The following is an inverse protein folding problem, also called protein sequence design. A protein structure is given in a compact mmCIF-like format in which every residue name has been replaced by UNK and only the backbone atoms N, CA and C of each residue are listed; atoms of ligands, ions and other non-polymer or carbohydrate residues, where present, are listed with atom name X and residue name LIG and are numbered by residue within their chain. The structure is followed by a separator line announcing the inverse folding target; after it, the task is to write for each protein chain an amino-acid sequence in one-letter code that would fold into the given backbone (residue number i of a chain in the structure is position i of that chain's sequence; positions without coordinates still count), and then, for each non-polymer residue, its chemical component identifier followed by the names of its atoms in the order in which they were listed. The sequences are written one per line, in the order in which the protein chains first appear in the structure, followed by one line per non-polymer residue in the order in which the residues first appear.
data_IF_357786795297
#
_entry.id   IF_357786795297
#
_cell.length_a   1.000
_cell.length_b   1.000
_cell.length_c   1.000
_cell.angle_alpha   90.00
_cell.angle_beta   90.00
_cell.angle_gamma   90.00
#
_symmetry.space_group_name_H-M   'P 1'
#
loop_
_entity.id
_entity.type
_entity.pdbx_description
1 polymer ?
#
# COMPACT_ATOMS: atom_id res chain seq x y z
N UNK A 1 -7.42 1.08 -13.54
CA UNK A 1 -6.79 1.75 -14.87
C UNK A 1 -5.60 2.51 -14.32
N UNK A 2 -5.96 3.07 -13.79
CA UNK A 2 -5.05 4.17 -13.35
C UNK A 2 -3.47 3.48 -13.43
N UNK A 3 -3.22 3.02 -12.22
CA UNK A 3 -2.31 1.98 -11.94
C UNK A 3 -1.62 1.44 -12.65
N UNK A 4 -2.18 0.56 -13.32
CA UNK A 4 -1.74 0.37 -14.69
C UNK A 4 -0.89 1.60 -15.48
N UNK A 5 -1.37 2.49 -15.78
CA UNK A 5 -0.97 4.17 -16.52
C UNK A 5 0.16 4.05 -15.56
N UNK A 6 -0.06 4.43 -14.57
CA UNK A 6 1.40 4.79 -14.07
C UNK A 6 2.34 3.88 -13.42
N UNK A 7 2.48 2.55 -13.70
CA UNK A 7 3.36 1.37 -13.57
C UNK A 7 4.28 1.40 -15.06
N UNK A 8 3.35 1.84 -16.27
CA UNK A 8 3.86 1.93 -17.70
C UNK A 8 4.78 3.25 -17.57
N UNK A 9 4.07 4.27 -17.37
CA UNK A 9 5.27 5.51 -17.05
C UNK A 9 6.61 5.29 -16.29
N UNK A 10 6.51 4.69 -15.23
CA UNK A 10 7.70 4.53 -14.75
C UNK A 10 8.72 3.77 -15.46
N UNK A 11 8.17 2.91 -16.05
CA UNK A 11 8.72 1.69 -16.27
C UNK A 11 9.78 2.51 -17.43
N UNK A 12 8.55 3.27 -18.51
CA UNK A 12 9.35 4.15 -19.52
C UNK A 12 10.48 5.34 -19.70
N UNK A 13 10.09 5.28 -17.97
CA UNK A 13 10.55 6.61 -17.78
C UNK A 13 11.99 5.83 -17.17
N UNK A 14 12.63 4.68 -17.33
CA UNK A 14 13.47 3.93 -16.50
C UNK A 14 13.62 4.19 -14.72
N UNK A 15 12.58 4.24 -14.19
CA UNK A 15 12.02 4.58 -12.83
C UNK A 15 12.06 2.82 -11.93
N UNK A 16 12.76 2.51 -11.41
CA UNK A 16 12.34 1.12 -10.60
C UNK A 16 10.70 1.11 -9.74
N UNK A 17 10.25 0.37 -10.29
CA UNK A 17 8.71 0.44 -10.44
C UNK A 17 8.59 -1.11 -9.37
N UNK A 18 7.92 -1.17 -8.41
CA UNK A 18 7.35 -2.50 -7.60
C UNK A 18 5.73 -2.13 -7.76
N UNK A 19 4.75 -3.26 -8.40
CA UNK A 19 3.24 -2.99 -8.90
C UNK A 19 2.48 -4.37 -8.31
N UNK A 20 1.55 -4.15 -7.47
CA UNK A 20 0.70 -4.97 -7.26
C UNK A 20 -0.71 -4.90 -7.45
N UNK A 21 -1.09 -5.80 -8.04
CA UNK A 21 -2.74 -5.49 -8.51
C UNK A 21 -3.40 -6.48 -7.53
N UNK A 22 -4.55 -6.72 -6.81
CA UNK A 22 -5.41 -7.48 -6.55
C UNK A 22 -5.95 -8.37 -7.50
N UNK A 23 -5.72 -9.77 -7.17
CA UNK A 23 -5.97 -11.31 -7.85
C UNK A 23 -7.58 -11.46 -7.69
N UNK A 24 -8.52 -11.26 -6.00
CA UNK A 24 -9.57 -11.34 -6.10
C UNK A 24 -9.90 -12.87 -5.40
N UNK A 25 -8.86 -13.53 -5.88
CA UNK A 25 -8.81 -15.11 -5.33
C UNK A 25 -7.29 -15.64 -5.05
N UNK A 26 -7.01 -16.25 -4.04
CA UNK A 26 -5.55 -16.90 -3.86
C UNK A 26 -5.89 -18.42 -3.37
N UNK A 27 -5.37 -18.82 -4.33
CA UNK A 27 -5.00 -20.74 -4.70
C UNK A 27 -5.09 -21.18 -3.14
N UNK A 28 -3.41 -20.46 -2.53
CA UNK A 28 -3.48 -21.25 -1.47
C UNK A 28 -4.35 -20.76 0.00
N UNK A 29 -5.46 -20.22 -0.34
CA UNK A 29 -5.85 -19.00 1.01
C UNK A 29 -7.05 -20.90 1.25
N UNK A 30 -7.35 -21.60 0.20
CA UNK A 30 -7.94 -22.76 0.80
C UNK A 30 -7.23 -23.78 1.56
N UNK A 31 -5.74 -23.82 1.16
CA UNK A 31 -5.07 -24.76 1.83
C UNK A 31 -4.95 -24.63 3.25
N UNK A 32 -4.98 -23.53 3.12
CA UNK A 32 -4.48 -22.53 4.78
C UNK A 32 -6.13 -22.38 5.41
N UNK A 33 -6.95 -22.56 5.20
CA UNK A 33 -7.91 -22.06 5.87
C UNK A 33 -8.58 -20.40 6.16
N UNK A 34 -7.56 -19.78 5.49
CA UNK A 34 -7.90 -18.27 5.46
C UNK A 34 -8.71 -17.57 4.66
N UNK A 35 -8.94 -16.46 5.92
CA UNK A 35 -10.20 -15.35 5.07
C UNK A 35 -9.48 -14.47 3.87
N UNK A 36 -10.13 -14.46 2.89
CA UNK A 36 -9.89 -14.04 1.32
C UNK A 36 -8.52 -12.88 1.44
N UNK A 37 -9.17 -11.84 2.87
CA UNK A 37 -8.71 -10.53 2.95
C UNK A 37 -7.19 -10.64 3.69
N UNK A 38 -7.29 -11.41 4.87
CA UNK A 38 -5.78 -11.98 4.80
C UNK A 38 -4.70 -12.55 4.15
N UNK A 39 -5.48 -13.22 3.48
CA UNK A 39 -4.61 -14.18 2.31
C UNK A 39 -4.42 -12.91 0.75
N UNK A 40 -5.40 -11.80 0.91
CA UNK A 40 -4.69 -11.00 0.15
C UNK A 40 -3.94 -10.24 0.79
N UNK A 41 -3.27 -9.84 1.83
CA UNK A 41 -2.39 -9.02 2.48
C UNK A 41 -1.04 -9.85 2.61
N UNK A 42 -1.16 -11.57 2.52
CA UNK A 42 0.14 -12.09 2.42
C UNK A 42 0.41 -12.18 0.82
N UNK A 43 -0.18 -12.33 0.03
CA UNK A 43 -0.01 -12.07 -1.39
C UNK A 43 0.37 -11.19 -1.62
N UNK A 44 -0.19 -10.02 -1.26
CA UNK A 44 0.79 -8.31 -1.13
C UNK A 44 2.20 -8.48 -0.46
N UNK A 45 2.42 -8.92 0.49
CA UNK A 45 3.65 -8.96 1.05
C UNK A 45 4.64 -9.88 0.13
N UNK A 46 3.95 -11.06 0.06
CA UNK A 46 5.08 -11.71 -0.79
C UNK A 46 5.42 -11.63 -2.19
N UNK A 47 4.32 -10.85 -2.70
CA UNK A 47 4.94 -9.90 -3.94
C UNK A 47 5.58 -9.16 -3.60
N UNK A 48 5.54 -8.04 -3.08
CA UNK A 48 6.36 -7.04 -2.66
C UNK A 48 7.54 -7.27 -2.06
N UNK A 49 8.01 -8.72 -1.46
CA UNK A 49 9.60 -9.34 -1.10
C UNK A 49 9.73 -9.42 -2.41
N UNK A 50 9.36 -10.56 -3.28
CA UNK A 50 10.02 -10.97 -4.66
C UNK A 50 10.15 -9.76 -5.42
N UNK A 51 9.24 -8.84 -5.50
CA UNK A 51 10.12 -7.69 -6.33
C UNK A 51 11.10 -6.50 -6.05
N UNK A 52 10.92 -6.49 -4.22
CA UNK A 52 12.00 -6.01 -4.00
C UNK A 52 13.39 -6.83 -4.24
N UNK A 53 13.20 -8.27 -3.65
CA UNK A 53 14.78 -9.05 -4.15
C UNK A 53 15.11 -8.70 -5.71
N UNK A 54 14.31 -8.63 -6.14
CA UNK A 54 14.56 -8.56 -7.67
C UNK A 54 14.98 -7.11 -8.10
N UNK A 55 15.22 -5.98 -7.40
CA UNK A 55 15.45 -4.50 -8.12
C UNK A 55 16.38 -4.46 -6.79
N UNK A 56 17.33 -5.03 -6.11
CA UNK A 56 18.37 -5.30 -5.17
C UNK A 56 19.62 -5.03 -6.03
N UNK A 57 20.93 -4.59 -5.88
CA UNK A 57 21.97 -4.65 -5.39
C UNK A 57 22.53 -6.64 -5.57
N UNK A 58 23.06 -7.41 -6.98
CA UNK A 58 23.70 -8.34 -6.58
C UNK A 58 24.34 -9.12 -5.27
N UNK A 59 24.86 -7.95 -4.80
CA UNK A 59 25.52 -8.02 -2.99
C UNK A 59 24.93 -6.78 -2.26
N UNK A 60 25.18 -6.89 -1.13
CA UNK A 60 24.69 -5.73 -0.28
C UNK A 60 24.92 -6.40 1.34
N UNK A 61 24.80 -6.05 2.01
CA UNK A 61 25.18 -6.03 3.47
C UNK A 61 23.45 -5.56 4.34
N UNK A 62 23.66 -6.37 4.82
CA UNK A 62 22.13 -6.34 6.19
C UNK A 62 22.46 -7.02 7.47
N UNK A 63 21.66 -5.80 7.87
CA UNK A 63 21.69 -7.29 9.63
C UNK A 63 20.46 -7.88 10.04
N UNK A 64 19.90 -8.50 8.72
CA UNK A 64 19.34 -9.68 9.09
C UNK A 64 19.96 -10.67 7.93
N UNK A 65 19.90 -12.19 8.53
CA UNK A 65 20.32 -12.63 7.69
C UNK A 65 19.29 -13.16 6.90
N UNK A 66 19.04 -13.39 5.32
CA UNK A 66 18.34 -13.63 4.53
C UNK A 66 18.71 -15.20 4.23
N UNK A 67 18.34 -16.18 5.28
CA UNK A 67 18.92 -17.48 5.12
C UNK A 67 17.37 -18.61 4.74
N UNK A 68 17.52 -19.88 5.04
CA UNK A 68 16.56 -20.80 4.28
C UNK A 68 15.72 -20.33 5.23
N UNK A 69 15.96 -20.63 6.86
CA UNK A 69 15.32 -20.63 8.17
C UNK A 69 14.15 -19.86 8.23
N UNK A 70 14.53 -18.70 8.02
CA UNK A 70 13.85 -16.80 7.39
C UNK A 70 12.79 -16.93 6.43
N UNK A 71 13.19 -17.58 5.57
CA UNK A 71 12.09 -17.97 4.40
C UNK A 71 11.17 -18.92 4.30
N UNK A 72 11.36 -20.00 5.31
CA UNK A 72 10.73 -21.18 6.04
C UNK A 72 9.45 -20.32 6.32
N UNK A 73 9.62 -19.70 7.66
CA UNK A 73 8.63 -18.58 8.37
C UNK A 73 8.03 -18.12 7.25
N UNK A 74 8.11 -17.92 5.89
CA UNK A 74 6.97 -17.33 4.89
C UNK A 74 5.90 -18.28 4.22
N UNK A 75 5.37 -19.12 5.05
CA UNK A 75 4.56 -20.66 4.76
C UNK A 75 2.82 -20.23 4.38
N UNK A 76 2.44 -19.49 4.36
CA UNK A 76 1.08 -18.49 3.90
C UNK A 76 0.40 -18.32 4.94
N UNK A 77 0.83 -18.41 5.93
CA UNK A 77 -0.05 -18.44 7.64
C UNK A 77 -0.53 -17.28 7.79
N UNK A 78 -1.11 -16.87 8.88
CA UNK A 78 -0.99 -15.43 9.53
C UNK A 78 0.09 -15.47 10.00
N UNK A 79 1.02 -16.06 10.44
CA UNK A 79 1.99 -16.11 11.56
C UNK A 79 2.95 -15.38 10.57
N UNK A 80 2.84 -15.98 8.94
CA UNK A 80 4.01 -15.16 8.17
C UNK A 80 4.16 -13.38 8.07
N UNK A 81 3.40 -12.73 8.25
CA UNK A 81 2.85 -11.35 8.07
C UNK A 81 4.08 -10.52 8.80
N UNK A 82 4.20 -10.83 10.17
CA UNK A 82 5.16 -10.26 10.86
C UNK A 82 6.47 -10.56 10.09
N UNK A 83 7.08 -11.96 9.77
CA UNK A 83 8.32 -11.90 9.42
C UNK A 83 8.82 -11.32 7.55
N UNK A 84 7.23 -11.12 7.01
CA UNK A 84 7.15 -10.73 5.55
C UNK A 84 7.32 -9.15 5.97
N UNK A 85 7.13 -8.58 6.80
CA UNK A 85 6.74 -6.97 6.91
C UNK A 85 8.30 -6.67 7.79
N UNK A 86 8.75 -7.58 8.45
CA UNK A 86 10.35 -7.38 9.10
C UNK A 86 11.70 -7.56 7.96
N UNK A 87 11.15 -8.33 7.05
CA UNK A 87 11.57 -8.46 5.95
C UNK A 87 11.79 -7.42 4.80
N UNK A 88 10.85 -7.43 4.54
CA UNK A 88 10.76 -6.27 3.60
C UNK A 88 11.43 -4.73 4.30
N UNK A 89 10.87 -4.62 5.40
CA UNK A 89 11.76 -2.82 6.27
C UNK A 89 13.53 -3.95 5.65
N UNK A 90 13.48 -5.14 5.90
CA UNK A 90 15.43 -4.64 6.07
C UNK A 90 15.75 -4.41 4.55
N UNK A 91 14.83 -5.14 3.92
CA UNK A 91 15.54 -5.17 1.88
C UNK A 91 15.31 -3.64 1.41
N UNK A 92 14.14 -3.13 2.05
CA UNK A 92 14.26 -1.69 1.56
C UNK A 92 15.17 -0.71 1.85
N UNK A 93 16.33 -1.12 3.07
CA UNK A 93 17.22 -0.43 3.27
C UNK A 93 18.55 -0.70 2.41
N UNK A 94 18.50 -1.37 1.42
CA UNK A 94 19.43 -2.21 0.26
C UNK A 94 18.95 -1.68 -1.13
N UNK A 95 17.66 -1.17 -0.86
CA UNK A 95 16.72 -0.55 -2.28
C UNK A 95 17.33 0.11 -2.90
N UNK A 96 17.29 0.43 -4.49
CA UNK A 96 17.68 1.22 -4.85
C UNK A 96 17.40 3.20 -4.52
N UNK A 97 17.75 3.93 -4.35
CA UNK A 97 17.81 5.35 -3.72
C UNK A 97 16.74 5.97 -4.40
N UNK A 98 15.66 5.28 -5.02
CA UNK A 98 14.50 5.72 -6.19
C UNK A 98 13.88 4.66 -6.66
N UNK A 99 12.53 4.60 -5.36
CA UNK A 99 11.77 3.33 -5.85
C UNK A 99 10.55 3.89 -5.85
N UNK A 100 9.53 3.51 -6.79
CA UNK A 100 8.26 3.71 -6.38
C UNK A 100 6.94 2.14 -6.27
N UNK A 101 6.33 2.76 -5.41
CA UNK A 101 5.59 1.23 -5.40
C UNK A 101 4.22 1.78 -5.64
N UNK A 102 3.23 0.69 -6.73
CA UNK A 102 2.21 1.25 -6.94
C UNK A 102 0.98 -0.51 -6.25
N UNK A 103 0.27 0.09 -5.56
CA UNK A 103 -0.53 -1.40 -4.92
C UNK A 103 -2.34 -1.00 -4.97
N UNK A 104 -2.46 -1.63 -6.34
CA UNK A 104 -3.73 -1.33 -6.74
C UNK A 104 -4.87 -2.37 -5.81
N UNK A 105 -6.03 -1.69 -5.28
CA UNK A 105 -7.46 -2.26 -4.63
C UNK A 105 -7.20 -2.47 -3.35
N UNK A 106 -6.22 -1.67 -2.86
CA UNK A 106 -5.86 -2.40 -1.20
C UNK A 106 -6.97 -2.06 0.12
N UNK A 107 -8.54 -1.98 -0.59
CA UNK A 107 -9.19 -1.72 0.14
C UNK A 107 -9.40 -3.62 0.36
N UNK A 108 -9.49 -4.09 -0.69
CA UNK A 108 -9.87 -6.16 -0.63
C UNK A 108 -8.83 -6.38 0.28
N UNK A 109 -7.87 -5.98 1.20
CA UNK A 109 -7.44 -6.33 2.13
C UNK A 109 -8.01 -5.79 3.69
N UNK A 110 -8.87 -5.04 3.67
CA UNK A 110 -9.35 -4.57 5.06
C UNK A 110 -10.15 -4.85 5.75
N UNK A 111 -9.54 -5.98 6.53
CA UNK A 111 -10.38 -6.55 8.00
C UNK A 111 -9.80 -5.83 9.09
N UNK A 112 -10.49 -6.14 10.04
CA UNK A 112 -9.98 -6.09 11.56
C UNK A 112 -8.72 -6.54 12.05
N UNK A 113 -8.66 -7.79 11.46
CA UNK A 113 -7.54 -8.72 11.61
C UNK A 113 -5.86 -7.99 10.70
N UNK A 114 -6.32 -7.71 9.08
CA UNK A 114 -5.36 -7.28 8.22
C UNK A 114 -4.76 -5.44 8.32
N UNK A 115 -5.70 -4.49 8.74
CA UNK A 115 -5.75 -3.34 8.70
C UNK A 115 -4.24 -2.95 9.41
N UNK A 116 -4.10 -3.51 11.17
CA UNK A 116 -2.82 -3.24 12.08
C UNK A 116 -1.67 -3.40 10.92
N UNK A 117 -1.68 -4.79 10.33
CA UNK A 117 -0.52 -5.06 9.48
C UNK A 117 -0.36 -4.08 7.94
N UNK A 118 -1.53 -3.90 7.46
CA UNK A 118 -1.46 -2.64 6.28
C UNK A 118 -0.64 -1.34 7.09
N UNK A 119 -1.33 -0.82 8.19
CA UNK A 119 -0.63 0.78 8.95
C UNK A 119 0.86 0.25 9.27
N UNK A 120 1.15 -0.83 9.60
CA UNK A 120 2.38 -1.08 9.58
C UNK A 120 3.66 -1.09 8.38
N UNK A 121 3.09 -2.05 7.51
CA UNK A 121 3.69 -1.41 5.77
C UNK A 121 3.27 -0.46 5.54
N UNK A 122 2.49 0.54 5.44
CA UNK A 122 2.58 2.08 5.34
C UNK A 122 3.30 2.80 6.38
N UNK A 123 3.65 2.45 7.50
CA UNK A 123 4.22 3.45 8.58
C UNK A 123 6.32 2.49 7.67
N UNK A 124 6.49 1.29 7.33
CA UNK A 124 7.49 1.05 6.55
C UNK A 124 7.60 1.93 5.93
N UNK A 125 7.17 1.69 5.02
CA UNK A 125 7.63 2.40 3.59
C UNK A 125 7.55 3.89 3.90
N UNK A 126 7.02 4.86 4.38
CA UNK A 126 7.06 6.33 5.10
C UNK A 126 7.98 6.98 5.75
N UNK A 127 8.97 5.35 6.50
CA UNK A 127 9.63 5.79 7.30
C UNK A 127 11.00 5.78 6.60
N UNK A 128 10.59 4.76 5.24
CA UNK A 128 11.91 4.90 4.52
C UNK A 128 11.66 5.95 3.45
N UNK A 129 10.78 6.43 3.22
CA UNK A 129 10.68 7.44 2.30
C UNK A 129 11.40 9.37 3.01
N UNK A 130 11.99 9.05 4.06
CA UNK A 130 12.45 9.79 4.58
C UNK A 130 14.08 9.74 4.60
N UNK A 131 14.76 8.52 4.10
CA UNK A 131 16.06 8.47 4.18
C UNK A 131 16.34 8.35 2.24
N UNK A 132 15.31 7.47 1.84
CA UNK A 132 15.31 7.81 -0.02
C UNK A 132 14.29 7.50 -0.41
N UNK A 133 14.21 8.23 -1.86
CA UNK A 133 13.09 8.46 -2.60
C UNK A 133 12.05 7.56 -2.88
N UNK A 134 11.38 7.30 -1.63
CA UNK A 134 10.19 5.93 -1.95
C UNK A 134 8.85 6.84 -2.16
N UNK A 135 7.62 6.59 -3.01
CA UNK A 135 6.83 7.34 -3.31
C UNK A 135 6.03 5.73 -3.63
N UNK A 136 4.63 6.35 -3.09
CA UNK A 136 3.68 4.67 -2.68
C UNK A 136 2.62 5.13 -3.41
N UNK A 137 1.47 4.77 -4.47
CA UNK A 137 0.64 4.55 -4.59
C UNK A 137 -0.33 3.64 -4.26
N UNK A 138 -1.42 4.39 -3.22
CA UNK A 138 -2.88 3.34 -3.32
C UNK A 138 -3.61 3.72 -4.07
N UNK A 139 -4.55 2.58 -4.85
CA UNK A 139 -5.61 2.96 -5.69
C UNK A 139 -6.78 2.04 -4.39
N UNK A 140 -7.80 2.61 -4.52
CA UNK A 140 -8.86 1.92 -3.92
C UNK A 140 -10.45 2.33 -4.67
N UNK A 141 -11.19 1.15 -4.63
CA UNK A 141 -12.48 1.31 -5.36
C UNK A 141 -13.38 2.12 -3.86
N UNK A 142 -13.37 3.11 -3.73
CA UNK A 142 -14.34 4.18 -3.29
C UNK A 142 -12.93 4.34 -1.97
N UNK A 143 -13.98 4.54 -0.93
CA UNK A 143 -13.24 5.07 0.65
C UNK A 143 -12.53 4.24 1.46
N UNK A 144 -11.30 4.11 1.59
CA UNK A 144 -10.40 3.16 2.73
C UNK A 144 -10.43 3.99 4.30
N UNK A 145 -10.84 3.59 5.18
CA UNK A 145 -10.89 4.04 5.96
C UNK A 145 -9.23 4.69 7.09
N UNK A 146 -8.97 3.40 6.54
CA UNK A 146 -7.29 3.29 7.70
C UNK A 146 -6.63 4.40 6.88
N UNK A 147 -6.99 4.34 5.77
CA UNK A 147 -5.87 5.32 4.87
C UNK A 147 -6.75 6.73 4.67
N UNK A 148 -7.79 6.81 4.92
CA UNK A 148 -8.78 8.12 5.94
C UNK A 148 -7.95 8.41 6.65
N UNK A 149 -7.37 7.59 7.64
CA UNK A 149 -6.69 8.01 8.81
C UNK A 149 -4.88 8.41 8.52
N UNK A 150 -4.70 7.65 7.95
CA UNK A 150 -3.06 7.81 7.47
C UNK A 150 -2.66 8.97 7.03
N UNK A 151 -3.59 9.27 5.81
CA UNK A 151 -2.81 10.30 4.73
C UNK A 151 -3.54 11.92 5.20
N UNK A 152 -2.88 12.70 4.69
CA UNK A 152 -3.30 14.37 4.98
C UNK A 152 -3.96 14.35 3.69
N UNK A 153 -4.62 15.52 3.93
CA UNK A 153 -5.49 15.63 2.79
C UNK A 153 -5.25 16.25 1.46
N UNK A 154 -4.20 16.99 1.12
CA UNK A 154 -3.48 17.04 0.05
C UNK A 154 -2.41 15.72 -0.37
N UNK A 155 -2.38 14.46 0.73
CA UNK A 155 -1.80 13.72 -0.08
C UNK A 155 -2.90 12.57 -0.68
N UNK A 156 -4.35 12.66 -0.51
CA UNK A 156 -5.52 12.36 -1.23
C UNK A 156 -6.35 13.09 -2.83
N UNK A 157 -6.34 12.17 -3.66
CA UNK A 157 -7.08 12.62 -4.55
C UNK A 157 -8.20 11.50 -5.11
N UNK A 158 -9.40 12.60 -5.02
CA UNK A 158 -10.69 11.39 -5.81
C UNK A 158 -10.55 11.81 -7.05
N UNK A 159 -10.47 10.65 -7.78
CA UNK A 159 -10.69 10.39 -9.13
C UNK A 159 -12.07 10.59 -9.53
N UNK A 160 -13.33 10.56 -9.05
CA UNK A 160 -14.32 10.95 -9.49
C UNK A 160 -14.92 12.13 -10.13
N UNK A 161 -14.11 13.24 -8.63
CA UNK A 161 -13.66 14.57 -8.69
C UNK A 161 -13.50 15.36 -9.40
N UNK A 162 -12.10 14.69 -10.44
CA UNK A 162 -11.21 14.84 -11.36
C UNK A 162 -12.14 15.21 -12.81
N UNK A 163 -12.62 13.99 -12.69
CA UNK A 163 -13.78 13.71 -13.88
C UNK A 163 -14.76 14.69 -14.40
N UNK A 164 -14.65 15.85 -13.02
CA UNK A 164 -15.80 16.85 -13.10
C UNK A 164 -14.97 18.21 -13.03
N UNK A 165 -13.47 18.10 -12.51
CA UNK A 165 -12.48 19.77 -12.71
C UNK A 165 -12.50 20.06 -13.91
N UNK A 166 -12.27 21.29 -13.89
CA UNK A 166 -11.70 22.11 -15.16
C UNK A 166 -10.53 21.62 -15.39
N UNK A 167 -10.28 21.50 -16.85
CA UNK A 167 -9.15 21.23 -17.58
C UNK A 167 -7.25 21.77 -17.05
N UNK A 168 -7.79 23.18 -16.35
CA UNK A 168 -6.21 23.63 -16.02
C UNK A 168 -7.10 24.46 -14.60
N UNK A 169 -7.51 23.60 -13.55
CA UNK A 169 -7.49 24.00 -11.89
C UNK A 169 -6.54 22.87 -11.00
N UNK A 170 -6.25 23.70 -10.38
CA UNK A 170 -5.26 23.28 -9.43
C UNK A 170 -6.17 21.90 -8.69
N UNK A 171 -5.75 20.70 -9.17
CA UNK A 171 -6.36 19.65 -8.43
C UNK A 171 -6.28 19.98 -6.93
N UNK A 172 -7.57 20.12 -6.39
CA UNK A 172 -7.25 20.51 -4.70
C UNK A 172 -7.13 19.17 -4.19
N UNK A 173 -6.37 18.53 -3.64
CA UNK A 173 -6.67 17.51 -2.85
C UNK A 173 -7.60 17.49 -1.92
N UNK A 174 -8.16 16.35 -0.93
CA UNK A 174 -9.13 16.75 0.12
C UNK A 174 -8.91 17.73 1.10
N UNK A 175 -9.46 19.28 0.82
CA UNK A 175 -9.37 19.91 1.98
C UNK A 175 -10.91 19.84 2.13
N UNK A 176 -11.71 19.48 3.57
CA UNK A 176 -12.41 19.76 4.71
C UNK A 176 -12.92 18.69 5.07
N UNK A 177 -12.58 18.30 6.37
CA UNK A 177 -13.08 17.19 7.35
C UNK A 177 -14.03 18.16 8.40
N UNK A 178 -14.82 19.48 8.21
CA UNK A 178 -15.53 20.30 8.42
C UNK A 178 -17.20 19.88 8.43
N UNK A 179 -17.37 19.21 7.36
CA UNK A 179 -18.84 18.33 6.91
C UNK A 179 -19.13 17.29 7.80
N UNK A 180 -18.32 16.31 8.61
CA UNK A 180 -18.51 15.49 9.34
C UNK A 180 -19.37 15.82 10.67
N UNK A 181 -19.62 17.17 11.00
CA UNK A 181 -20.06 17.39 12.40
C UNK A 181 -20.50 18.44 12.07
N UNK A 182 -21.87 18.58 11.97
CA UNK A 182 -22.94 20.10 11.94
C UNK A 182 -24.07 19.39 12.07
N UNK A 183 -24.25 18.84 13.97
CA UNK A 183 -25.48 19.91 14.44
C UNK A 183 -26.80 19.31 14.01
N UNK A 184 -27.69 18.80 14.26
CA UNK A 184 -28.75 18.72 14.91
C UNK A 184 -29.56 19.61 15.97
N UNK A 185 -29.78 20.89 15.55
CA UNK A 185 -30.37 21.95 15.92
C UNK A 185 -31.50 22.74 14.98
N UNK A 186 -32.75 22.34 15.06
CA UNK A 186 -33.56 22.62 14.40
C UNK A 186 -33.99 24.34 15.07
N UNK A 187 -33.81 25.41 14.08
CA UNK A 187 -34.88 26.68 14.79
C UNK A 187 -36.37 26.37 14.78
N UNK A 188 -37.03 25.94 16.19
CA UNK A 188 -38.13 26.43 16.27
C UNK A 188 -38.45 28.45 16.36
N UNK A 189 -39.29 28.59 14.99
CA UNK A 189 -39.53 29.88 15.49
C UNK A 189 -41.80 30.37 16.22
N UNK A 190 -41.15 30.81 16.54
CA UNK A 190 -42.70 31.45 17.72
C UNK A 190 -42.66 31.45 19.01
#
# INVERSE_FOLDING_TARGET
EVSLRVSTVLIEAGIPCISFFDKRRYSFASANSLPTKSAGLISLLYFLLTQLINVLPPQFETELDFDQKQFARLDGTMASITPALDMIQALLTQAPPSLVFVVDGIQAFESQDTVPHLRKLARILREQSKKTVVKVLFTTDGMSRWLGELLKGRERVDASRISQARPWGPSHGFDSLDNLSASSSSPSRG
#
